data_IF_488905113301
#
_entry.id   IF_488905113301
#
_cell.length_a   1.000
_cell.length_b   1.000
_cell.length_c   1.000
_cell.angle_alpha   90.00
_cell.angle_beta   90.00
_cell.angle_gamma   90.00
#
_symmetry.space_group_name_H-M   'P 1'
#
loop_
_entity.id
_entity.type
_entity.pdbx_description
1 polymer ?
#
# COMPACT_ATOMS: atom_id res chain seq x y z
N UNK A 1 -35.70 -10.75 -46.80
CA UNK A 1 -34.66 -11.01 -45.98
C UNK A 1 -33.81 -9.38 -45.58
N UNK A 2 -33.52 -8.57 -46.15
CA UNK A 2 -33.15 -7.24 -45.83
C UNK A 2 -33.29 -6.60 -44.44
N UNK A 3 -34.68 -7.09 -44.00
CA UNK A 3 -35.20 -6.69 -42.51
C UNK A 3 -34.60 -7.55 -41.43
N UNK A 4 -34.35 -8.95 -41.79
CA UNK A 4 -33.44 -9.73 -40.50
C UNK A 4 -32.03 -9.66 -40.66
N UNK A 5 -31.13 -8.67 -41.52
CA UNK A 5 -29.68 -8.91 -41.21
C UNK A 5 -29.50 -6.80 -40.46
N UNK A 6 -30.52 -6.29 -40.24
CA UNK A 6 -30.74 -4.75 -39.35
C UNK A 6 -30.73 -5.41 -38.10
N UNK A 7 -31.64 -6.39 -37.68
CA UNK A 7 -31.71 -6.80 -36.57
C UNK A 7 -30.59 -7.60 -35.95
N UNK A 8 -29.55 -8.45 -36.42
CA UNK A 8 -28.44 -8.87 -35.97
C UNK A 8 -27.29 -8.08 -35.64
N UNK A 9 -27.45 -6.94 -36.74
CA UNK A 9 -26.16 -6.20 -36.75
C UNK A 9 -26.69 -4.89 -35.34
N UNK A 10 -28.14 -4.47 -34.97
CA UNK A 10 -28.05 -3.73 -33.88
C UNK A 10 -27.99 -4.72 -32.60
N UNK A 11 -28.52 -5.94 -32.75
CA UNK A 11 -28.02 -6.76 -31.33
C UNK A 11 -26.42 -6.86 -30.93
N UNK A 12 -25.96 -6.66 -31.83
CA UNK A 12 -24.18 -7.13 -31.62
C UNK A 12 -23.63 -5.13 -31.20
N UNK A 13 -24.35 -4.38 -31.02
CA UNK A 13 -24.05 -3.06 -30.67
C UNK A 13 -23.96 -3.20 -29.00
N UNK A 14 -25.04 -3.45 -28.34
CA UNK A 14 -25.42 -3.23 -26.92
C UNK A 14 -24.55 -3.93 -26.04
N UNK A 15 -23.65 -5.16 -26.64
CA UNK A 15 -22.74 -6.00 -25.95
C UNK A 15 -21.18 -5.88 -25.48
N UNK A 16 -21.31 -4.29 -25.79
CA UNK A 16 -19.77 -3.68 -26.25
C UNK A 16 -19.97 -2.51 -24.73
N UNK A 17 -20.25 -3.26 -23.63
CA UNK A 17 -20.01 -2.22 -22.02
C UNK A 17 -18.42 -2.31 -22.24
N UNK A 18 -17.93 -1.22 -21.97
CA UNK A 18 -16.29 -1.17 -21.72
C UNK A 18 -16.21 -1.39 -20.57
N UNK A 19 -15.56 -2.38 -19.78
CA UNK A 19 -15.24 -2.41 -18.52
C UNK A 19 -14.25 -1.52 -17.78
N UNK A 20 -14.60 -0.63 -17.52
CA UNK A 20 -13.79 -0.14 -16.13
C UNK A 20 -12.45 0.14 -15.98
N UNK A 21 -11.56 -0.03 -17.07
CA UNK A 21 -10.29 -0.29 -16.46
C UNK A 21 -9.82 0.75 -15.26
N UNK A 22 -9.82 -0.06 -14.18
CA UNK A 22 -9.55 0.99 -12.82
C UNK A 22 -7.95 1.37 -12.57
N UNK A 23 -8.51 2.43 -12.63
CA UNK A 23 -7.30 3.56 -12.62
C UNK A 23 -6.70 2.86 -11.01
N UNK A 24 -5.16 2.46 -11.72
CA UNK A 24 -4.83 2.34 -10.12
C UNK A 24 -5.08 3.40 -8.71
N UNK A 25 -5.55 2.95 -7.55
CA UNK A 25 -6.09 3.89 -6.79
C UNK A 25 -4.81 4.58 -5.79
N UNK A 26 -3.86 3.45 -6.16
CA UNK A 26 -2.41 3.83 -5.80
C UNK A 26 -1.36 4.68 -6.40
N UNK A 27 -1.88 5.64 -7.12
CA UNK A 27 -1.03 5.84 -8.76
C UNK A 27 0.40 6.29 -7.72
N UNK A 28 0.50 7.03 -6.61
CA UNK A 28 2.00 7.76 -6.15
C UNK A 28 2.58 6.79 -5.74
N UNK A 29 2.09 5.63 -5.24
CA UNK A 29 2.81 4.21 -4.60
C UNK A 29 3.48 3.81 -5.83
N UNK A 30 2.75 3.33 -7.06
CA UNK A 30 3.08 3.31 -8.60
C UNK A 30 4.55 4.09 -8.79
N UNK A 31 4.25 5.13 -9.10
CA UNK A 31 5.49 5.99 -9.86
C UNK A 31 6.80 5.98 -8.35
N UNK A 32 6.49 5.90 -7.27
CA UNK A 32 7.33 5.51 -6.51
C UNK A 32 8.37 3.82 -6.56
N UNK A 33 7.31 3.11 -6.88
CA UNK A 33 7.87 1.59 -7.03
C UNK A 33 9.17 1.32 -8.39
N UNK A 34 8.30 2.85 -9.31
CA UNK A 34 9.21 2.52 -10.70
C UNK A 34 10.40 3.22 -10.50
N UNK A 35 10.59 4.40 -9.65
CA UNK A 35 11.70 5.05 -9.89
C UNK A 35 12.68 4.32 -9.07
N UNK A 36 12.53 4.06 -7.83
CA UNK A 36 13.18 3.20 -6.80
C UNK A 36 14.11 1.67 -7.89
N UNK A 37 13.13 1.25 -8.24
CA UNK A 37 13.61 -0.06 -9.19
C UNK A 37 14.31 0.36 -10.11
N UNK A 38 13.88 1.05 -10.68
CA UNK A 38 14.68 1.68 -12.01
C UNK A 38 16.30 1.84 -11.56
N UNK A 39 15.81 2.65 -10.51
CA UNK A 39 17.38 3.74 -9.83
C UNK A 39 18.33 1.89 -9.37
N UNK A 40 17.38 1.48 -8.89
CA UNK A 40 18.22 -0.09 -8.32
C UNK A 40 18.66 -1.04 -9.56
N UNK A 41 17.81 -1.01 -10.38
CA UNK A 41 18.88 -1.85 -11.76
C UNK A 41 19.61 -1.06 -12.17
N UNK A 42 19.80 0.71 -12.85
CA UNK A 42 20.89 0.74 -13.14
C UNK A 42 21.75 1.37 -12.16
N UNK A 43 21.86 0.93 -10.91
CA UNK A 43 22.63 1.40 -9.89
C UNK A 43 23.05 2.44 -9.63
N UNK A 44 21.55 3.46 -9.95
CA UNK A 44 21.82 5.27 -9.50
C UNK A 44 20.94 5.88 -8.87
N UNK A 45 20.92 6.74 -8.60
CA UNK A 45 20.15 7.07 -7.17
C UNK A 45 18.58 7.66 -7.77
N UNK A 46 17.80 7.54 -6.81
CA UNK A 46 15.88 7.43 -6.89
C UNK A 46 16.41 8.85 -7.30
N UNK A 47 16.85 9.65 -7.29
CA UNK A 47 16.41 11.50 -6.88
C UNK A 47 16.83 11.42 -8.90
N UNK A 48 17.86 10.91 -9.02
CA UNK A 48 18.34 11.16 -10.73
C UNK A 48 17.71 10.48 -11.74
N UNK A 49 16.27 9.62 -11.23
CA UNK A 49 14.99 9.31 -11.96
C UNK A 49 13.73 10.01 -12.22
N UNK A 50 13.35 10.55 -13.61
CA UNK A 50 12.71 11.86 -13.39
C UNK A 50 11.00 10.95 -13.91
N UNK A 51 10.42 11.04 -12.88
CA UNK A 51 8.78 10.92 -13.73
C UNK A 51 8.30 11.68 -15.04
N UNK A 52 7.74 11.06 -16.17
CA UNK A 52 7.62 12.08 -17.25
C UNK A 52 6.30 11.92 -17.63
N UNK A 53 5.49 11.07 -17.27
CA UNK A 53 4.38 10.85 -17.69
C UNK A 53 3.40 9.45 -17.38
N UNK A 54 2.23 9.65 -17.39
CA UNK A 54 1.21 8.31 -17.59
C UNK A 54 1.08 8.02 -19.12
N UNK A 55 1.53 6.96 -19.39
CA UNK A 55 1.08 6.45 -20.89
C UNK A 55 -0.22 5.81 -20.92
N UNK A 56 -0.52 4.92 -19.87
CA UNK A 56 -2.15 4.12 -20.14
C UNK A 56 -2.44 3.82 -18.50
N UNK A 57 -3.22 3.15 -17.89
CA UNK A 57 -3.26 2.57 -16.62
C UNK A 57 -2.45 1.71 -16.61
N UNK A 58 -1.73 1.90 -14.85
CA UNK A 58 -0.96 1.19 -14.63
C UNK A 58 0.84 1.21 -15.21
N UNK A 59 0.27 1.90 -16.31
CA UNK A 59 2.15 2.13 -17.28
C UNK A 59 2.32 3.93 -17.03
N UNK A 60 3.50 3.36 -16.60
CA UNK A 60 4.59 4.83 -16.36
C UNK A 60 5.61 5.02 -17.53
N UNK A 61 5.68 6.52 -17.68
CA UNK A 61 7.38 6.88 -19.00
C UNK A 61 8.14 6.98 -17.66
N UNK A 62 9.41 7.00 -17.34
CA UNK A 62 10.58 7.51 -16.44
C UNK A 62 11.52 7.62 -17.65
N UNK A 63 12.20 9.01 -17.43
CA UNK A 63 13.53 9.21 -17.64
C UNK A 63 14.81 8.93 -17.07
N UNK A 64 16.03 8.68 -17.21
CA UNK A 64 16.86 9.03 -16.68
C UNK A 64 18.32 9.42 -17.54
N UNK A 65 18.99 10.23 -16.78
CA UNK A 65 20.17 10.70 -17.66
C UNK A 65 21.47 9.32 -17.55
N UNK A 66 21.66 8.78 -18.51
CA UNK A 66 22.87 7.95 -18.58
C UNK A 66 24.05 8.16 -19.50
N UNK A 67 25.28 8.43 -19.01
CA UNK A 67 26.22 8.74 -20.02
C UNK A 67 26.03 10.12 -20.77
N UNK A 68 25.59 10.44 -21.69
CA UNK A 68 25.58 11.59 -22.39
C UNK A 68 24.60 11.84 -22.77
N UNK A 69 23.22 11.36 -22.53
CA UNK A 69 21.92 10.73 -23.30
C UNK A 69 20.78 10.30 -22.64
N UNK A 70 19.47 11.03 -22.67
CA UNK A 70 18.60 10.57 -22.02
C UNK A 70 17.74 9.41 -22.18
N UNK A 71 17.84 8.59 -21.38
CA UNK A 71 17.57 6.96 -21.68
C UNK A 71 15.57 7.02 -20.93
N UNK A 72 14.86 6.34 -21.42
CA UNK A 72 13.46 6.59 -21.31
C UNK A 72 13.01 5.12 -20.89
N UNK A 73 12.62 4.68 -19.77
CA UNK A 73 12.26 4.05 -19.57
C UNK A 73 10.50 4.14 -19.32
N UNK A 74 9.65 2.31 -19.51
CA UNK A 74 8.33 2.55 -19.34
C UNK A 74 7.87 1.16 -18.30
N UNK A 75 7.50 1.93 -17.26
CA UNK A 75 7.67 0.48 -16.33
C UNK A 75 5.85 0.45 -16.03
N UNK A 76 5.25 -0.86 -16.18
CA UNK A 76 4.13 -1.01 -15.94
C UNK A 76 4.17 -1.84 -14.35
N UNK A 77 2.73 -1.25 -13.29
CA UNK A 77 2.87 -2.47 -12.22
C UNK A 77 1.42 -2.77 -12.22
N UNK A 78 1.18 -4.11 -12.31
CA UNK A 78 -0.08 -4.65 -12.23
C UNK A 78 0.15 -6.00 -11.67
N UNK A 79 -0.79 -5.80 -11.03
CA UNK A 79 -1.23 -7.46 -9.75
C UNK A 79 -0.33 -7.54 -8.98
N UNK A 80 0.51 -8.54 -9.08
CA UNK A 80 1.92 -8.91 -8.39
C UNK A 80 3.37 -8.39 -8.77
N UNK A 81 3.02 -8.00 -9.68
CA UNK A 81 4.25 -7.71 -11.09
C UNK A 81 4.53 -6.45 -11.32
N UNK A 82 5.68 -6.05 -11.38
CA UNK A 82 6.50 -4.51 -11.96
C UNK A 82 7.43 -5.11 -13.06
N UNK A 83 6.68 -4.62 -14.24
CA UNK A 83 7.85 -4.65 -15.28
C UNK A 83 8.30 -3.28 -15.96
N UNK A 84 9.86 -3.66 -16.48
CA UNK A 84 10.62 -2.44 -16.45
C UNK A 84 11.23 -2.82 -18.11
N UNK A 85 10.53 -1.80 -19.12
CA UNK A 85 11.25 -1.76 -20.37
C UNK A 85 12.11 -0.70 -20.52
N UNK A 86 12.93 -0.81 -21.42
CA UNK A 86 13.93 -0.07 -21.92
C UNK A 86 13.26 0.49 -23.73
N UNK A 87 13.62 1.90 -24.09
CA UNK A 87 12.99 1.62 -25.10
C UNK A 87 14.33 2.08 -26.20
N UNK A 88 15.54 2.17 -25.99
CA UNK A 88 16.37 2.99 -26.65
C UNK A 88 17.29 2.62 -27.10
N UNK A 89 18.58 2.95 -25.81
CA UNK A 89 19.88 2.11 -25.96
C UNK A 89 19.92 1.42 -25.29
N UNK A 90 19.50 1.17 -23.72
CA UNK A 90 19.26 -0.07 -23.01
C UNK A 90 17.94 -0.61 -23.46
N UNK A 91 18.10 -1.75 -24.13
CA UNK A 91 17.33 -2.91 -24.10
C UNK A 91 17.34 -3.86 -23.11
N UNK A 92 16.83 -3.02 -21.63
CA UNK A 92 16.17 -4.01 -20.43
C UNK A 92 14.97 -4.53 -20.58
N UNK A 93 14.95 -5.87 -20.59
CA UNK A 93 13.07 -6.15 -19.83
C UNK A 93 13.31 -6.85 -18.72
N UNK A 94 12.32 -6.23 -17.99
CA UNK A 94 13.04 -7.06 -16.04
C UNK A 94 11.46 -7.26 -15.43
N UNK A 95 10.89 -8.81 -15.45
CA UNK A 95 9.97 -8.28 -14.87
C UNK A 95 9.88 -8.65 -13.03
N UNK A 96 9.84 -7.79 -11.99
CA UNK A 96 10.10 -8.19 -10.63
C UNK A 96 8.57 -8.27 -9.88
N UNK A 97 8.71 -8.94 -8.98
CA UNK A 97 7.46 -9.43 -8.07
C UNK A 97 7.65 -8.35 -6.78
N UNK A 98 6.34 -7.93 -6.42
CA UNK A 98 6.62 -7.07 -5.36
C UNK A 98 4.97 -7.88 -4.56
N UNK A 99 5.12 -7.45 -3.53
CA UNK A 99 3.94 -7.68 -2.44
C UNK A 99 3.29 -6.45 -1.71
N UNK A 100 2.32 -6.31 -2.61
CA UNK A 100 0.93 -5.31 -1.80
C UNK A 100 0.37 -5.69 -0.40
N UNK A 101 0.79 -4.59 0.86
CA UNK A 101 0.82 -4.79 1.98
C UNK A 101 -0.60 -4.20 2.21
N UNK A 102 -1.87 -4.60 2.65
CA UNK A 102 -3.47 -3.32 2.70
C UNK A 102 -3.61 -3.28 3.57
N UNK A 103 -2.74 -3.29 4.77
CA UNK A 103 -3.18 -2.57 5.82
C UNK A 103 -2.05 -1.46 5.98
N UNK A 104 -1.09 -1.32 5.47
CA UNK A 104 -0.42 -0.35 5.43
C UNK A 104 -0.28 0.76 3.96
N UNK A 105 -1.07 -0.05 3.03
CA UNK A 105 -1.25 0.71 1.78
C UNK A 105 0.06 0.74 1.14
N UNK A 106 1.21 -0.41 1.51
CA UNK A 106 2.16 -0.14 0.83
C UNK A 106 2.94 -1.04 -0.12
N UNK A 107 3.76 -1.00 -0.96
CA UNK A 107 4.32 -1.87 -2.10
C UNK A 107 5.51 -2.28 -1.52
N UNK A 108 5.81 -3.38 -1.14
CA UNK A 108 7.45 -3.82 -0.35
C UNK A 108 8.01 -4.97 -1.99
N UNK A 109 9.10 -4.16 -1.99
CA UNK A 109 9.87 -5.21 -3.14
C UNK A 109 11.38 -5.69 -2.98
N UNK A 110 11.62 -6.70 -2.99
CA UNK A 110 12.91 -7.38 -2.84
C UNK A 110 13.93 -7.13 -3.79
N UNK A 111 14.29 -6.30 -4.40
CA UNK A 111 15.08 -6.57 -5.70
C UNK A 111 16.62 -6.24 -5.37
N UNK A 112 17.69 -7.28 -5.69
CA UNK A 112 18.59 -7.13 -5.68
C UNK A 112 19.39 -7.01 -6.95
N UNK A 113 20.57 -5.98 -7.18
CA UNK A 113 21.13 -6.53 -8.58
C UNK A 113 22.37 -6.91 -8.20
N UNK A 114 23.13 -7.54 -9.22
CA UNK A 114 24.60 -8.03 -9.03
C UNK A 114 25.66 -6.91 -9.00
N UNK A 115 25.34 -5.59 -10.22
CA UNK A 115 25.85 -4.55 -9.93
C UNK A 115 25.59 -3.01 -8.71
N UNK A 116 24.63 -3.67 -8.21
CA UNK A 116 24.39 -2.58 -7.16
C UNK A 116 24.49 -3.38 -5.75
N UNK A 117 25.19 -2.90 -4.43
CA UNK A 117 25.36 -3.03 -3.66
C UNK A 117 24.48 -2.66 -2.10
N UNK A 118 23.39 -1.55 -2.95
CA UNK A 118 21.99 -1.50 -2.28
C UNK A 118 21.42 -2.92 -2.13
N UNK A 119 21.01 -3.28 -0.98
CA UNK A 119 20.09 -4.65 -1.48
C UNK A 119 18.80 -4.55 -0.56
N UNK A 120 18.89 -3.55 0.23
CA UNK A 120 17.67 -2.86 1.32
C UNK A 120 16.01 -2.81 0.41
N UNK A 121 15.15 -3.46 1.23
CA UNK A 121 14.23 -3.33 0.82
C UNK A 121 13.30 -2.29 0.27
N UNK A 122 12.60 -2.35 -0.69
CA UNK A 122 11.81 -1.08 -1.58
C UNK A 122 10.59 -1.14 -1.18
N UNK A 123 10.41 -0.19 0.07
CA UNK A 123 9.11 0.22 0.76
C UNK A 123 8.59 1.73 0.03
N UNK A 124 7.20 1.89 -1.05
CA UNK A 124 6.29 2.38 -1.03
C UNK A 124 5.16 2.73 -0.65
N UNK A 125 4.38 3.96 -0.35
CA UNK A 125 3.29 3.66 0.31
C UNK A 125 2.57 4.80 -0.39
N UNK A 126 1.32 4.29 -0.46
CA UNK A 126 0.19 5.51 -1.25
C UNK A 126 -0.14 6.52 0.24
N UNK A 127 -0.63 7.52 -0.44
CA UNK A 127 -1.20 8.95 0.43
C UNK A 127 -2.12 7.69 1.23
N UNK A 128 -2.25 7.87 2.71
CA UNK A 128 -3.44 7.78 3.45
C UNK A 128 -4.45 8.98 3.66
N UNK A 129 -5.61 8.27 3.13
CA UNK A 129 -7.18 9.18 3.16
C UNK A 129 -7.34 9.96 4.29
N UNK A 130 -7.92 11.34 4.24
CA UNK A 130 -8.13 12.64 5.05
C UNK A 130 -8.78 11.56 6.32
N UNK A 131 -9.41 10.54 6.04
CA UNK A 131 -10.71 9.94 6.84
C UNK A 131 -9.51 9.22 8.08
N UNK A 132 -8.30 8.35 7.35
CA UNK A 132 -7.43 7.72 7.62
C UNK A 132 -6.43 8.74 8.57
N UNK A 133 -6.32 9.74 8.30
CA UNK A 133 -5.36 10.61 8.74
C UNK A 133 -6.34 11.24 10.22
N UNK A 134 -7.17 11.10 10.15
CA UNK A 134 -8.30 11.56 11.40
C UNK A 134 -8.34 10.46 12.41
N UNK A 135 -8.39 9.07 12.04
CA UNK A 135 -8.83 7.92 12.70
C UNK A 135 -7.47 7.77 13.10
N UNK A 136 -5.95 8.32 12.78
CA UNK A 136 -4.79 7.88 13.89
C UNK A 136 -4.92 9.06 14.72
N UNK A 137 -4.92 10.55 14.04
CA UNK A 137 -5.18 11.53 15.44
C UNK A 137 -6.23 11.18 16.42
N UNK A 138 -7.42 9.90 16.27
CA UNK A 138 -8.38 9.67 17.18
C UNK A 138 -7.46 8.80 18.58
N UNK A 139 -6.83 7.97 17.79
CA UNK A 139 -6.46 7.18 18.86
C UNK A 139 -4.98 7.75 19.95
N UNK A 140 -4.44 8.49 18.73
CA UNK A 140 -3.03 9.32 19.03
C UNK A 140 -3.35 10.36 20.19
N UNK A 141 -4.78 10.73 20.88
CA UNK A 141 -5.43 11.53 21.62
C UNK A 141 -4.41 10.99 23.14
N UNK A 142 -4.24 12.37 24.08
CA UNK A 142 -4.00 12.12 25.29
C UNK A 142 -4.92 11.27 25.96
N UNK A 143 -4.80 10.59 27.08
CA UNK A 143 -6.34 10.18 27.79
C UNK A 143 -6.00 10.76 28.69
N UNK A 144 -7.61 11.32 28.72
CA UNK A 144 -8.26 12.62 29.60
C UNK A 144 -7.78 11.85 30.90
N UNK A 145 -7.47 13.40 31.49
CA UNK A 145 -7.24 13.25 33.12
C UNK A 145 -7.97 12.84 34.10
N UNK A 146 -9.40 12.93 33.92
CA UNK A 146 -10.21 12.12 34.54
C UNK A 146 -9.96 10.67 34.73
N UNK A 147 -9.23 9.98 33.31
CA UNK A 147 -9.82 8.80 33.56
C UNK A 147 -7.99 8.38 34.48
N UNK A 148 -7.10 9.32 34.63
CA UNK A 148 -5.87 9.38 36.03
C UNK A 148 -5.88 9.55 36.98
N UNK A 149 -7.39 9.79 37.30
CA UNK A 149 -7.82 10.19 38.44
C UNK A 149 -8.46 8.79 39.21
N UNK A 150 -8.96 8.43 38.00
CA UNK A 150 -10.08 6.89 38.26
C UNK A 150 -8.96 5.86 38.32
N UNK A 151 -7.80 5.84 37.22
CA UNK A 151 -6.87 4.59 37.28
C UNK A 151 -5.84 4.87 38.71
N UNK A 152 -5.25 6.07 38.93
CA UNK A 152 -5.09 6.49 40.83
C UNK A 152 -5.80 5.52 41.68
N UNK A 153 -7.18 6.26 41.86
CA UNK A 153 -8.24 5.51 42.67
C UNK A 153 -7.86 3.73 42.56
N UNK A 154 -8.19 3.48 41.90
CA UNK A 154 -8.40 1.86 41.14
C UNK A 154 -6.93 1.18 41.75
N UNK A 155 -5.84 1.55 41.36
CA UNK A 155 -4.16 1.20 42.11
C UNK A 155 -4.37 1.02 43.72
N UNK A 156 -4.83 2.76 44.38
CA UNK A 156 -5.28 2.70 45.76
C UNK A 156 -5.87 2.39 46.30
N UNK A 157 -6.85 1.29 45.43
CA UNK A 157 -7.55 0.35 46.24
C UNK A 157 -7.75 -1.21 46.01
N UNK A 158 -6.47 -1.39 45.67
CA UNK A 158 -5.49 -2.08 45.19
C UNK A 158 -4.96 -3.27 46.12
N UNK A 159 -5.01 -4.09 47.35
CA UNK A 159 -4.52 -4.54 48.56
C UNK A 159 -2.38 -4.46 47.99
N UNK A 160 -1.76 -4.28 48.97
CA UNK A 160 -0.48 -4.78 48.43
C UNK A 160 -0.62 -5.72 48.23
N UNK A 161 0.75 -6.02 47.35
CA UNK A 161 1.23 -7.41 46.95
C UNK A 161 1.49 -7.88 48.17
N UNK A 162 0.80 -9.07 48.59
CA UNK A 162 0.95 -10.08 49.89
C UNK A 162 -0.37 -10.67 50.20
N UNK A 163 -1.32 -9.87 50.52
CA UNK A 163 -2.97 -10.39 50.64
C UNK A 163 -3.83 -10.69 49.92
N UNK A 164 -3.53 -12.13 49.97
CA UNK A 164 -4.96 -13.43 49.29
C UNK A 164 -6.10 -12.87 49.66
N UNK A 165 -7.17 -12.83 49.20
CA UNK A 165 -8.41 -12.49 49.38
C UNK A 165 -8.67 -13.52 50.49
N UNK A 166 -9.52 -13.30 51.89
CA UNK A 166 -9.90 -14.72 52.85
C UNK A 166 -11.24 -14.90 51.55
N UNK A 167 -11.29 -16.37 52.02
CA UNK A 167 -12.95 -16.84 51.10
C UNK A 167 -13.87 -15.98 51.93
N UNK A 168 -14.48 -15.55 51.00
CA UNK A 168 -16.10 -15.32 51.15
C UNK A 168 -16.84 -15.93 51.61
N UNK A 169 -17.17 -15.84 53.02
CA UNK A 169 -18.13 -16.63 53.73
C UNK A 169 -19.77 -16.34 53.24
N UNK A 170 -20.27 -18.06 52.58
CA UNK A 170 -21.54 -17.93 51.74
C UNK A 170 -22.71 -17.28 53.04
N UNK A 171 -23.70 -16.57 52.50
CA UNK A 171 -25.04 -15.82 53.63
C UNK A 171 -25.83 -17.74 53.71
N UNK A 172 -25.68 -18.14 55.37
CA UNK A 172 -26.40 -19.29 55.44
C UNK A 172 -27.98 -18.49 55.87
N UNK A 173 -28.96 -18.95 55.40
CA UNK A 173 -30.30 -19.21 55.50
C UNK A 173 -30.99 -19.84 56.86
N UNK A 174 -30.92 -19.44 57.85
CA UNK A 174 -32.10 -19.82 58.95
C UNK A 174 -32.34 -19.05 60.22
N UNK A 175 -33.96 -18.94 59.95
CA UNK A 175 -35.08 -19.61 60.06
C UNK A 175 -35.27 -20.49 61.50
N UNK A 176 -36.55 -19.67 61.60
CA UNK A 176 -37.55 -19.77 63.05
C UNK A 176 -37.15 -20.72 64.10
N UNK A 177 -37.51 -20.01 65.32
CA UNK A 177 -38.79 -20.46 66.10
C UNK A 177 -38.31 -19.12 67.39
#
# INVERSE_FOLDING_TARGET
>A
MRRFFFAICMAFLVGLTPLPSQASEFEDMDICLGKQILARILCKDPLEVNYVTKVRPNIYLFSVFYAKQEARFVVGVSGDKIRVQGKEFLKLTRTIEYHFDSTAKCGVVEYSSSECTRTSPIVCCSEKTVEEKLDEKFWDRPIPDLLEEDLRKALEALPPEGEEPAPEGTPDQGGQQ
#
